data_IF_910756095780
#
_entry.id   IF_910756095780
#
_cell.length_a   1.000
_cell.length_b   1.000
_cell.length_c   1.000
_cell.angle_alpha   90.00
_cell.angle_beta   90.00
_cell.angle_gamma   90.00
#
_symmetry.space_group_name_H-M   'P 1'
#
loop_
_entity.id
_entity.type
_entity.pdbx_description
1 polymer ?
#
# COMPACT_ATOMS: atom_id res chain seq x y z
N UNK A 1 -18.39 -3.74 -30.37
CA UNK A 1 -17.96 -4.54 -29.78
C UNK A 1 -17.69 -3.97 -28.20
N UNK A 2 -18.38 -3.30 -27.22
CA UNK A 2 -18.04 -3.29 -25.97
C UNK A 2 -17.39 -3.89 -25.07
N UNK A 3 -16.19 -3.98 -24.62
CA UNK A 3 -15.78 -4.63 -24.02
C UNK A 3 -16.21 -5.16 -22.62
N UNK A 4 -16.48 -5.91 -22.09
CA UNK A 4 -17.63 -6.72 -20.79
C UNK A 4 -16.17 -7.08 -20.31
N UNK A 5 -15.23 -6.33 -20.04
CA UNK A 5 -14.41 -7.69 -19.01
C UNK A 5 -13.66 -6.62 -17.76
N UNK A 6 -14.91 -6.30 -17.13
CA UNK A 6 -14.28 -5.03 -15.56
C UNK A 6 -15.42 -5.53 -14.08
N UNK A 7 -15.66 -6.88 -14.26
CA UNK A 7 -16.17 -7.21 -13.30
C UNK A 7 -15.45 -8.15 -12.16
N UNK A 8 -14.47 -8.16 -12.78
CA UNK A 8 -13.35 -9.38 -11.80
C UNK A 8 -12.35 -8.12 -11.14
N UNK A 9 -11.60 -7.25 -11.67
CA UNK A 9 -10.90 -6.51 -11.03
C UNK A 9 -11.85 -5.61 -9.51
N UNK A 10 -12.94 -5.09 -10.07
CA UNK A 10 -13.57 -4.45 -8.97
C UNK A 10 -13.98 -5.20 -7.76
N UNK A 11 -14.36 -6.21 -8.53
CA UNK A 11 -14.83 -7.75 -7.65
C UNK A 11 -13.62 -7.97 -6.43
N UNK A 12 -12.47 -8.43 -7.20
CA UNK A 12 -10.86 -8.20 -6.58
C UNK A 12 -10.39 -7.16 -5.32
N UNK A 13 -11.29 -5.88 -6.07
CA UNK A 13 -11.19 -4.41 -5.07
C UNK A 13 -12.25 -4.55 -3.84
N UNK A 14 -13.63 -5.36 -3.80
CA UNK A 14 -14.66 -5.65 -3.15
C UNK A 14 -14.71 -6.81 -2.39
N UNK A 15 -13.88 -7.30 -2.49
CA UNK A 15 -13.37 -8.79 -1.59
C UNK A 15 -12.59 -8.46 -0.69
N UNK A 16 -13.31 -8.20 0.60
CA UNK A 16 -12.41 -8.02 1.74
C UNK A 16 -11.49 -9.12 2.25
N UNK A 17 -10.25 -8.19 2.33
CA UNK A 17 -8.51 -8.68 2.54
C UNK A 17 -7.92 -8.41 1.59
N UNK A 18 -8.44 -7.70 0.04
CA UNK A 18 -7.73 -7.95 -1.12
C UNK A 18 -6.57 -6.81 -1.01
N UNK A 19 -6.83 -5.90 0.21
CA UNK A 19 -6.13 -4.71 0.67
C UNK A 19 -4.48 -4.85 1.13
N UNK A 20 -4.46 -6.62 1.28
CA UNK A 20 -3.32 -6.91 1.75
C UNK A 20 -2.73 -7.73 0.67
N UNK A 21 -2.73 -7.61 -0.33
CA UNK A 21 -2.04 -8.01 -2.10
C UNK A 21 -1.04 -7.09 -1.74
N UNK A 22 0.42 -7.49 -2.35
CA UNK A 22 1.09 -6.62 -2.56
C UNK A 22 1.22 -5.77 -3.90
N UNK A 23 0.12 -6.31 -5.23
CA UNK A 23 0.27 -5.49 -5.80
C UNK A 23 -0.82 -4.02 -5.93
N UNK A 24 -1.59 -3.82 -4.65
CA UNK A 24 -2.97 -3.00 -4.27
C UNK A 24 -1.46 -2.01 -3.64
N UNK A 25 -0.44 -2.19 -2.85
CA UNK A 25 0.25 -1.57 -2.63
C UNK A 25 1.26 -0.60 -3.49
N UNK A 26 1.79 -1.74 -4.39
CA UNK A 26 2.09 -1.81 -5.63
C UNK A 26 1.61 -0.47 -6.54
N UNK A 27 0.13 -0.17 -6.88
CA UNK A 27 -0.42 0.15 -7.31
C UNK A 27 -0.90 1.91 -6.46
N UNK A 28 -0.68 1.72 -5.09
CA UNK A 28 -0.81 3.24 -4.60
C UNK A 28 0.73 4.05 -4.62
N UNK A 29 1.85 3.17 -4.20
CA UNK A 29 2.81 3.60 -4.80
C UNK A 29 3.30 4.58 -5.93
N UNK A 30 2.94 3.65 -7.25
CA UNK A 30 2.75 3.90 -8.28
C UNK A 30 1.95 5.70 -8.53
N UNK A 31 1.05 5.32 -7.83
CA UNK A 31 -0.20 6.26 -7.82
C UNK A 31 0.42 7.71 -6.97
N UNK A 32 1.03 7.58 -6.14
CA UNK A 32 1.61 8.58 -5.53
C UNK A 32 2.67 9.34 -6.28
N UNK A 33 3.26 8.18 -6.99
CA UNK A 33 4.68 8.61 -7.72
C UNK A 33 4.51 9.59 -8.61
N UNK A 34 2.75 9.31 -9.47
CA UNK A 34 2.35 9.66 -10.77
C UNK A 34 1.70 10.80 -10.21
N UNK A 35 1.33 11.45 -8.49
CA UNK A 35 1.20 12.76 -8.70
C UNK A 35 2.24 13.66 -8.21
N UNK A 36 3.24 12.93 -7.64
CA UNK A 36 4.08 13.46 -7.41
C UNK A 36 5.21 14.09 -9.22
N UNK A 37 4.98 13.45 -9.75
CA UNK A 37 5.56 13.80 -10.99
C UNK A 37 4.45 15.14 -11.74
N UNK A 38 3.29 15.04 -11.53
CA UNK A 38 2.29 15.90 -11.54
C UNK A 38 2.78 17.74 -11.17
N UNK A 39 3.10 17.29 -9.51
CA UNK A 39 3.24 18.21 -8.69
C UNK A 39 4.85 18.52 -9.43
N UNK A 40 5.75 18.34 -9.51
CA UNK A 40 6.93 18.09 -9.95
C UNK A 40 6.80 19.75 -11.15
N UNK A 41 6.32 19.12 -12.13
CA UNK A 41 5.74 19.76 -13.13
C UNK A 41 5.12 21.23 -13.42
N UNK A 42 4.09 20.87 -12.18
CA UNK A 42 3.29 22.35 -11.98
C UNK A 42 4.23 23.14 -10.94
N UNK A 43 4.93 22.65 -10.36
CA UNK A 43 5.96 23.47 -9.62
C UNK A 43 6.97 24.02 -10.83
N UNK A 44 6.87 23.52 -11.85
CA UNK A 44 8.28 23.99 -12.72
C UNK A 44 7.45 25.12 -13.70
N UNK A 45 6.20 25.33 -14.16
CA UNK A 45 5.49 25.90 -14.57
C UNK A 45 5.14 27.28 -13.80
N UNK A 46 5.18 26.81 -12.74
CA UNK A 46 4.20 28.00 -11.66
C UNK A 46 5.56 28.97 -10.95
N UNK A 47 6.70 28.52 -11.81
CA UNK A 47 8.08 29.39 -11.07
C UNK A 47 8.39 29.41 -9.50
N UNK A 48 7.84 28.57 -8.89
CA UNK A 48 7.93 28.56 -7.37
C UNK A 48 7.01 29.12 -6.48
N UNK A 49 5.74 29.05 -6.86
CA UNK A 49 5.01 29.58 -5.66
C UNK A 49 4.75 28.76 -4.89
N UNK A 50 5.02 28.78 -3.12
CA UNK A 50 5.42 28.55 -1.99
C UNK A 50 3.97 27.41 -1.46
N UNK A 51 2.74 27.93 -2.57
CA UNK A 51 1.55 26.59 -2.49
C UNK A 51 2.40 25.26 -2.95
N UNK A 52 2.51 24.96 -3.85
CA UNK A 52 3.33 24.01 -4.48
C UNK A 52 4.39 23.25 -3.35
N UNK A 53 4.63 23.88 -2.40
CA UNK A 53 5.90 23.27 -1.77
C UNK A 53 5.13 22.50 -0.67
N UNK A 54 4.01 23.25 -0.27
CA UNK A 54 3.03 22.84 0.64
C UNK A 54 2.80 21.32 0.53
N UNK A 55 1.62 21.98 -0.82
CA UNK A 55 1.47 20.56 -1.40
C UNK A 55 1.73 19.22 -1.95
N UNK A 56 3.60 19.52 -1.95
CA UNK A 56 4.61 18.24 -2.44
C UNK A 56 4.81 18.13 -1.02
N UNK A 57 4.89 18.89 0.11
CA UNK A 57 5.27 18.40 1.80
C UNK A 57 3.52 17.39 2.12
N UNK A 58 2.52 18.03 1.77
CA UNK A 58 1.31 17.02 2.66
C UNK A 58 1.56 15.59 1.88
N UNK A 59 1.42 15.82 0.01
CA UNK A 59 1.44 14.41 -0.36
C UNK A 59 2.54 13.57 -0.13
N UNK A 60 4.05 14.06 0.24
CA UNK A 60 5.19 12.85 1.23
C UNK A 60 4.43 12.36 2.70
N UNK A 61 3.64 13.39 3.57
CA UNK A 61 3.15 12.89 4.59
C UNK A 61 2.14 11.52 4.61
N UNK A 62 1.41 11.91 3.29
CA UNK A 62 0.48 10.84 3.42
C UNK A 62 1.05 9.54 2.86
N UNK A 63 2.07 9.76 1.32
CA UNK A 63 2.59 8.60 1.47
C UNK A 63 3.45 7.96 2.38
N UNK A 64 4.18 8.82 3.66
CA UNK A 64 4.93 8.32 4.55
C UNK A 64 3.78 7.18 5.39
N UNK A 65 2.24 8.11 5.59
CA UNK A 65 1.21 7.58 6.35
C UNK A 65 1.15 6.24 5.59
N UNK A 66 0.96 5.91 4.66
CA UNK A 66 0.48 4.67 3.67
C UNK A 66 1.79 3.93 4.05
N UNK A 67 2.59 3.95 4.24
CA UNK A 67 4.22 2.95 4.19
C UNK A 67 4.02 2.44 5.75
N UNK A 68 4.00 3.41 6.82
CA UNK A 68 3.90 3.22 8.13
C UNK A 68 2.80 2.24 8.37
N UNK A 69 1.41 2.32 7.91
CA UNK A 69 0.11 1.83 8.16
C UNK A 69 -0.10 0.66 7.55
N UNK A 70 1.02 0.30 6.29
CA UNK A 70 1.42 -0.98 5.44
C UNK A 70 2.51 -1.96 7.15
N UNK A 71 3.38 -1.14 7.02
CA UNK A 71 4.29 -1.60 8.12
C UNK A 71 3.75 -2.29 9.43
N UNK A 72 2.83 -1.27 10.33
CA UNK A 72 2.05 -1.82 11.03
C UNK A 72 1.12 -3.46 10.80
N UNK A 73 0.51 -3.34 9.13
CA UNK A 73 -0.52 -4.31 9.28
C UNK A 73 0.42 -5.37 9.29
N UNK A 74 1.48 -5.55 8.44
CA UNK A 74 2.78 -6.64 8.83
C UNK A 74 3.14 -7.09 10.29
N UNK A 75 3.17 -6.20 10.99
CA UNK A 75 3.79 -5.94 12.42
C UNK A 75 2.39 -7.27 12.86
N UNK A 76 1.15 -6.63 12.68
CA UNK A 76 -0.04 -7.37 13.34
C UNK A 76 0.57 -8.94 13.07
N UNK A 77 0.35 -9.98 13.94
CA UNK A 77 0.52 -11.29 13.80
C UNK A 77 -0.83 -11.66 12.70
N UNK A 78 -0.38 -12.42 11.71
CA UNK A 78 -1.40 -13.25 10.77
C UNK A 78 -2.05 -14.33 11.82
N UNK A 79 -3.39 -14.48 11.85
CA UNK A 79 -3.86 -14.97 12.50
C UNK A 79 -4.02 -16.48 12.28
N UNK A 80 -2.58 -17.16 12.33
CA UNK A 80 -1.81 -18.27 12.34
C UNK A 80 -0.65 -18.32 12.87
N UNK A 81 -0.02 -17.92 14.24
CA UNK A 81 0.49 -18.28 15.29
C UNK A 81 0.19 -18.76 16.02
N UNK A 82 -0.54 -19.94 15.79
CA UNK A 82 -1.20 -21.16 17.16
C UNK A 82 -0.69 -22.14 16.16
N UNK A 83 0.25 -22.64 16.76
CA UNK A 83 1.00 -24.05 16.05
C UNK A 83 2.18 -23.93 15.69
N UNK A 84 3.34 -23.42 16.19
CA UNK A 84 4.52 -23.39 16.14
C UNK A 84 5.20 -23.11 16.64
N UNK A 85 5.02 -23.43 18.46
CA UNK A 85 5.96 -23.37 19.13
C UNK A 85 5.43 -24.13 20.45
N UNK A 86 4.93 -25.28 20.15
CA UNK A 86 4.86 -26.72 21.36
C UNK A 86 4.91 -28.06 20.14
N UNK A 87 6.36 -28.06 19.37
CA UNK A 87 6.98 -28.97 18.72
C UNK A 87 8.19 -29.41 19.03
N UNK A 88 8.82 -28.41 20.08
CA UNK A 88 9.89 -28.79 20.45
C UNK A 88 10.48 -29.58 21.57
N UNK A 89 9.29 -30.08 22.70
CA UNK A 89 9.14 -30.66 23.50
C UNK A 89 9.33 -32.42 23.92
N UNK A 90 8.92 -33.13 22.00
CA UNK A 90 8.73 -34.42 22.36
C UNK A 90 9.02 -34.81 21.30
N UNK A 91 10.55 -34.79 21.13
CA UNK A 91 11.50 -35.76 20.27
C UNK A 91 12.91 -35.90 20.94
N UNK A 92 13.17 -36.28 22.02
CA UNK A 92 13.96 -36.75 22.81
C UNK A 92 14.12 -37.69 23.63
N UNK A 93 12.60 -38.47 23.42
CA UNK A 93 12.82 -39.61 25.14
C UNK A 93 11.67 -40.75 23.70
N UNK A 94 12.32 -41.36 22.73
CA UNK A 94 11.74 -42.79 22.43
C UNK A 94 12.39 -43.02 20.91
#
# INVERSE_FOLDING_TARGET
>A
MASDEEPSFISFLLKPGSSLHPTFLLAVDAAFALLFMVFLWSAYLTKGNLHFFVLMGIQLALWGSVKWFVQELKKLPPANTTTSVEASTEKKEQ
#
